data_IF_251592994114
#
_entry.id   IF_251592994114
#
_cell.length_a   1.000
_cell.length_b   1.000
_cell.length_c   1.000
_cell.angle_alpha   90.00
_cell.angle_beta   90.00
_cell.angle_gamma   90.00
#
_symmetry.space_group_name_H-M   'P 1'
#
loop_
_entity.id
_entity.type
_entity.pdbx_description
1 polymer ?
#
# COMPACT_ATOMS: atom_id res chain seq x y z
N UNK A 1 -20.35 14.38 10.41
CA UNK A 1 -19.80 13.29 10.99
C UNK A 1 -18.25 13.18 11.19
N UNK A 2 -17.25 13.43 12.19
CA UNK A 2 -16.05 13.53 12.25
C UNK A 2 -15.26 12.45 12.06
N UNK A 3 -14.33 12.48 11.46
CA UNK A 3 -13.60 10.76 10.91
C UNK A 3 -12.36 11.37 11.52
N UNK A 4 -11.41 10.63 12.57
CA UNK A 4 -9.79 10.37 13.08
C UNK A 4 -9.40 9.16 12.09
N UNK A 5 -8.60 10.08 11.31
CA UNK A 5 -7.09 9.26 10.60
C UNK A 5 -5.78 9.25 11.19
N UNK A 6 -4.94 8.07 11.31
CA UNK A 6 -3.93 8.17 11.99
C UNK A 6 -3.11 7.99 10.97
N UNK A 7 -1.93 8.79 10.75
CA UNK A 7 -1.11 8.90 9.56
C UNK A 7 0.48 8.41 9.89
N UNK A 8 1.67 8.33 9.21
CA UNK A 8 2.74 8.65 9.83
C UNK A 8 3.28 9.58 9.52
N UNK A 9 3.35 10.77 10.42
CA UNK A 9 4.08 12.40 10.47
C UNK A 9 4.88 12.42 9.79
N UNK A 10 5.81 14.00 10.29
CA UNK A 10 4.45 14.60 10.32
C UNK A 10 3.35 15.10 9.45
N UNK A 11 3.41 16.69 9.46
CA UNK A 11 2.36 17.21 7.56
C UNK A 11 3.51 17.36 7.28
N UNK A 12 2.71 17.57 5.79
CA UNK A 12 3.80 17.76 4.48
C UNK A 12 4.14 16.17 3.93
N UNK A 13 3.85 15.21 5.01
CA UNK A 13 4.36 13.97 3.87
C UNK A 13 3.68 13.39 2.71
N UNK A 14 4.10 12.57 2.06
CA UNK A 14 3.45 11.63 1.08
C UNK A 14 2.43 10.97 1.92
N UNK A 15 2.85 10.56 3.22
CA UNK A 15 1.49 9.73 3.74
C UNK A 15 0.33 10.60 4.06
N UNK A 16 0.87 11.38 4.22
CA UNK A 16 -0.51 13.06 4.74
C UNK A 16 -1.13 13.43 3.45
N UNK A 17 -0.32 13.19 1.95
CA UNK A 17 -1.19 13.51 0.67
C UNK A 17 -2.16 12.26 0.34
N UNK A 18 -1.71 11.17 0.52
CA UNK A 18 -2.28 10.35 0.61
C UNK A 18 -3.42 9.94 1.28
N UNK A 19 -3.51 10.41 2.93
CA UNK A 19 -4.71 10.29 3.48
C UNK A 19 -5.74 11.63 2.77
N UNK A 20 -5.25 12.63 2.20
CA UNK A 20 -6.56 13.59 2.05
C UNK A 20 -7.03 13.34 0.27
N UNK A 21 -6.23 12.47 -0.04
CA UNK A 21 -6.30 11.89 -1.89
C UNK A 21 -7.61 10.47 -1.13
N UNK A 22 -7.78 10.02 0.01
CA UNK A 22 -8.60 9.08 0.37
C UNK A 22 -9.80 9.87 1.22
N UNK A 23 -9.20 11.06 1.46
CA UNK A 23 -10.82 11.93 1.62
C UNK A 23 -11.28 12.11 0.64
N UNK A 24 -10.82 12.76 -0.06
CA UNK A 24 -11.63 12.88 -1.63
C UNK A 24 -12.30 11.68 -2.12
N UNK A 25 -11.75 10.79 -2.29
CA UNK A 25 -12.00 9.57 -2.86
C UNK A 25 -12.87 8.45 -2.20
N UNK A 26 -13.00 8.35 -0.99
CA UNK A 26 -13.11 7.49 -0.34
C UNK A 26 -14.17 8.35 0.67
N UNK A 27 -13.98 9.31 1.69
CA UNK A 27 -14.91 9.72 2.56
C UNK A 27 -14.92 11.43 2.63
N UNK A 28 -15.60 11.48 1.48
CA UNK A 28 -16.14 12.91 0.80
C UNK A 28 -16.89 13.78 1.39
N UNK A 29 -17.51 12.74 2.31
CA UNK A 29 -19.07 13.49 3.19
C UNK A 29 -18.68 13.17 4.65
N UNK A 30 -17.42 13.43 5.18
CA UNK A 30 -16.62 13.39 6.35
C UNK A 30 -16.26 14.77 6.68
N UNK A 31 -16.17 15.32 7.41
CA UNK A 31 -14.70 15.89 8.06
C UNK A 31 -13.10 14.96 8.86
N UNK A 32 -12.42 14.94 8.28
CA UNK A 32 -11.14 14.25 8.52
C UNK A 32 -10.54 15.18 9.78
N UNK A 33 -10.09 14.53 10.28
CA UNK A 33 -9.36 14.68 11.58
C UNK A 33 -8.33 14.19 11.47
N UNK A 34 -6.63 14.77 10.99
CA UNK A 34 -5.91 13.93 10.94
C UNK A 34 -5.18 13.82 12.47
N UNK A 35 -4.51 12.41 12.79
CA UNK A 35 -3.80 12.29 13.58
C UNK A 35 -1.89 11.60 13.45
N UNK A 36 -1.60 12.76 13.44
CA UNK A 36 0.11 12.43 13.39
C UNK A 36 0.65 11.20 14.01
N UNK A 37 1.52 9.73 13.45
CA UNK A 37 1.79 8.97 14.64
C UNK A 37 3.14 9.38 14.15
N UNK A 38 4.07 8.53 15.25
CA UNK A 38 5.68 7.77 14.68
C UNK A 38 5.95 6.69 14.03
N UNK A 39 4.96 5.93 13.62
CA UNK A 39 5.08 4.60 12.90
C UNK A 39 3.89 4.16 12.43
N UNK A 40 3.87 3.01 11.12
CA UNK A 40 3.00 2.46 10.60
C UNK A 40 2.17 1.66 12.04
N UNK A 41 2.94 1.24 12.86
CA UNK A 41 2.32 0.13 13.99
C UNK A 41 1.72 0.80 14.95
N UNK A 42 2.28 2.59 15.51
CA UNK A 42 1.08 3.15 15.78
C UNK A 42 -0.25 3.36 15.30
N UNK A 43 0.11 3.83 14.10
CA UNK A 43 -1.47 4.13 13.41
C UNK A 43 -2.07 3.09 13.48
N UNK A 44 -1.77 1.77 13.34
CA UNK A 44 -2.51 0.65 12.98
C UNK A 44 -3.03 0.35 14.46
N UNK A 45 -2.41 0.38 15.40
CA UNK A 45 -2.68 0.54 17.16
C UNK A 45 -3.63 1.63 17.54
N UNK A 46 -3.68 2.76 17.02
CA UNK A 46 -4.74 3.42 17.13
C UNK A 46 -6.35 3.30 16.97
N UNK A 47 -6.17 2.22 15.85
CA UNK A 47 -7.47 1.71 14.66
C UNK A 47 -7.66 0.40 15.83
N UNK A 48 -7.17 0.07 16.42
CA UNK A 48 -6.88 -1.32 17.09
C UNK A 48 -7.52 -0.82 18.57
N UNK A 49 -7.19 0.42 19.00
CA UNK A 49 -8.13 0.69 20.04
C UNK A 49 -8.98 1.64 20.64
N UNK A 50 -9.53 2.02 18.62
CA UNK A 50 -10.61 3.02 19.05
C UNK A 50 -9.96 4.12 18.48
N UNK A 51 -8.86 4.49 19.01
CA UNK A 51 -8.35 5.90 19.49
C UNK A 51 -8.19 7.20 17.94
N UNK A 52 -8.61 5.80 16.43
CA UNK A 52 -8.53 6.34 15.12
C UNK A 52 -9.98 5.46 14.46
N UNK A 53 -10.58 6.03 13.47
CA UNK A 53 -11.67 5.31 12.59
C UNK A 53 -10.79 4.71 11.54
N UNK A 54 -9.67 4.88 11.69
CA UNK A 54 -8.68 4.43 9.87
C UNK A 54 -7.25 5.25 10.17
N UNK A 55 -6.20 4.35 9.55
CA UNK A 55 -5.17 4.39 9.00
C UNK A 55 -4.72 4.54 7.95
N UNK A 56 -4.26 5.85 7.44
CA UNK A 56 -3.11 5.78 6.37
C UNK A 56 -1.27 5.49 6.33
N UNK A 57 -1.42 4.06 5.54
CA UNK A 57 0.06 3.76 5.62
C UNK A 57 0.28 2.96 4.49
N UNK A 58 1.51 3.35 3.92
CA UNK A 58 2.38 3.08 2.83
C UNK A 58 2.73 1.55 2.96
N UNK A 59 2.07 0.74 1.92
CA UNK A 59 2.70 -0.71 1.42
C UNK A 59 3.43 -1.03 0.60
N UNK A 60 3.73 0.09 -0.24
CA UNK A 60 4.60 -0.35 -1.54
C UNK A 60 5.10 1.03 -2.15
N UNK A 61 6.37 1.09 -2.05
CA UNK A 61 7.17 1.98 -3.29
C UNK A 61 7.30 1.40 -4.49
N UNK A 62 7.41 1.93 -5.35
CA UNK A 62 7.20 1.40 -7.18
C UNK A 62 9.34 1.15 -7.05
N UNK A 63 9.62 2.23 -6.53
CA UNK A 63 11.52 2.29 -6.33
C UNK A 63 12.17 1.30 -5.37
N UNK A 64 11.64 1.25 -4.33
CA UNK A 64 12.43 0.87 -2.61
C UNK A 64 11.83 -0.65 -2.36
N UNK A 65 10.57 -0.64 -3.04
CA UNK A 65 9.88 -2.02 -2.77
C UNK A 65 8.98 -2.13 -1.96
N UNK A 66 8.53 -3.10 -1.21
CA UNK A 66 7.78 -3.40 0.01
C UNK A 66 8.08 -2.50 1.20
N UNK A 67 7.19 -1.88 1.89
CA UNK A 67 7.29 -1.47 2.80
C UNK A 67 7.28 -2.46 4.32
N UNK A 68 8.33 -2.85 4.59
CA UNK A 68 8.29 -4.21 5.69
C UNK A 68 7.51 -3.44 6.71
N UNK A 69 7.71 -2.59 7.53
CA UNK A 69 7.08 -1.96 8.98
C UNK A 69 5.66 -2.24 9.05
N UNK A 70 5.39 -1.73 7.99
CA UNK A 70 3.98 -1.96 7.39
C UNK A 70 3.34 -3.06 7.65
N UNK A 71 4.10 -4.34 6.78
CA UNK A 71 3.74 -5.74 6.94
C UNK A 71 3.41 -6.43 7.89
N UNK A 72 4.73 -6.00 8.74
CA UNK A 72 4.94 -6.18 10.32
C UNK A 72 3.74 -6.15 11.59
N UNK A 73 3.37 -4.94 10.67
CA UNK A 73 2.20 -4.16 12.03
C UNK A 73 1.20 -4.63 11.72
N UNK A 74 1.00 -4.76 10.50
CA UNK A 74 -0.44 -5.52 9.74
C UNK A 74 -1.30 -7.01 10.12
N UNK A 75 0.27 -8.01 10.55
CA UNK A 75 0.56 -9.14 10.99
C UNK A 75 1.00 -9.76 12.26
N UNK A 76 0.92 -8.39 13.34
CA UNK A 76 1.26 -8.40 14.32
C UNK A 76 0.16 -8.69 15.42
N UNK A 77 -1.28 -8.14 15.01
CA UNK A 77 -2.25 -8.40 15.52
C UNK A 77 -3.86 -8.72 15.03
N UNK A 78 -4.76 -9.08 14.94
CA UNK A 78 -6.26 -9.08 14.49
C UNK A 78 -6.43 -7.73 14.68
N UNK A 79 -7.96 -7.37 14.27
CA UNK A 79 -8.67 -6.88 14.36
C UNK A 79 -8.48 -5.26 13.63
N UNK A 80 -7.99 -5.40 12.35
CA UNK A 80 -7.92 -4.30 11.23
C UNK A 80 -8.01 -5.09 9.92
N UNK A 81 -8.81 -4.01 9.15
CA UNK A 81 -9.26 -4.55 7.41
C UNK A 81 -8.37 -3.27 6.78
N UNK A 82 -7.94 -3.63 5.51
CA UNK A 82 -8.19 -2.74 4.70
C UNK A 82 -9.20 -2.12 3.45
N UNK A 83 -9.57 -0.98 3.59
CA UNK A 83 -11.35 -0.29 3.35
C UNK A 83 -11.01 0.12 1.74
N UNK A 84 -9.42 0.46 1.49
CA UNK A 84 -9.30 1.42 0.04
C UNK A 84 -7.30 1.58 -0.30
N UNK A 85 -7.09 1.35 -1.31
CA UNK A 85 -5.96 2.09 -1.55
C UNK A 85 -5.74 3.35 -2.66
N UNK A 86 -4.67 3.45 -2.65
CA UNK A 86 -4.69 4.85 -3.70
C UNK A 86 -2.90 4.84 -3.68
N UNK A 87 -2.60 5.81 -4.99
CA UNK A 87 -1.03 5.64 -5.53
C UNK A 87 -0.68 7.17 -5.06
N UNK A 88 0.30 7.45 -4.81
CA UNK A 88 1.22 8.71 -4.87
C UNK A 88 1.96 8.64 -5.21
N UNK A 89 2.34 9.73 -6.66
CA UNK A 89 3.59 9.76 -7.35
C UNK A 89 4.54 10.29 -6.44
N UNK A 90 5.67 10.11 -6.16
CA UNK A 90 6.70 10.66 -5.83
C UNK A 90 7.61 11.73 -6.36
N UNK A 91 7.05 12.75 -6.27
CA UNK A 91 7.39 13.83 -6.92
C UNK A 91 8.70 14.68 -5.94
N UNK A 92 9.88 15.31 -6.37
CA UNK A 92 10.55 15.83 -5.15
C UNK A 92 10.93 17.13 -5.79
N UNK A 93 11.24 18.47 -4.80
CA UNK A 93 10.82 19.40 -4.97
C UNK A 93 12.38 19.84 -4.59
N UNK A 94 13.44 20.71 -5.07
CA UNK A 94 14.44 21.39 -4.11
C UNK A 94 13.94 22.62 -3.62
N UNK A 95 13.38 22.88 -2.28
CA UNK A 95 13.16 23.90 -1.65
C UNK A 95 14.27 24.57 -0.66
N UNK A 96 14.41 25.94 -0.23
CA UNK A 96 15.23 26.85 0.59
C UNK A 96 14.30 27.91 0.94
N UNK A 97 14.62 28.84 1.86
CA UNK A 97 14.19 30.11 2.51
C UNK A 97 13.69 30.72 1.42
N UNK A 98 12.74 31.77 1.55
CA UNK A 98 12.74 32.96 0.43
C UNK A 98 14.20 34.02 1.07
N UNK A 99 14.38 34.71 0.36
CA UNK A 99 15.44 35.74 -0.04
C UNK A 99 17.01 34.99 0.18
N UNK A 100 17.08 33.43 0.28
CA UNK A 100 18.43 32.44 0.56
C UNK A 100 18.84 32.46 -0.79
N UNK A 101 20.22 32.87 -0.92
CA UNK A 101 21.12 32.88 -1.70
C UNK A 101 21.14 31.29 -2.55
N UNK A 102 20.58 30.89 -3.50
CA UNK A 102 21.25 29.53 -3.88
C UNK A 102 22.90 29.07 -4.40
N UNK A 103 23.53 29.80 -4.62
CA UNK A 103 24.54 30.20 -4.56
C UNK A 103 25.40 29.95 -3.21
N UNK A 104 25.08 30.07 -1.90
CA UNK A 104 25.80 30.06 -1.14
C UNK A 104 24.99 28.58 0.03
N UNK A 105 24.45 27.99 -0.48
CA UNK A 105 23.66 26.74 -0.05
C UNK A 105 25.11 25.67 0.48
N UNK A 106 24.98 25.23 1.82
CA UNK A 106 26.25 24.30 2.59
C UNK A 106 25.50 22.90 2.96
N UNK A 107 24.59 23.47 2.96
CA UNK A 107 24.02 22.06 4.37
C UNK A 107 22.16 21.63 2.95
N UNK A 108 22.40 20.24 2.79
CA UNK A 108 21.23 19.68 2.15
C UNK A 108 20.90 18.92 3.29
N UNK A 109 19.51 18.46 3.13
CA UNK A 109 18.62 17.43 4.09
C UNK A 109 17.32 16.67 3.25
N UNK A 110 17.49 15.58 3.60
CA UNK A 110 15.95 14.76 3.00
C UNK A 110 16.12 13.54 3.73
N UNK A 111 15.02 13.32 3.82
CA UNK A 111 14.95 11.59 4.21
C UNK A 111 16.44 10.40 3.03
N UNK A 112 17.50 9.81 4.26
CA UNK A 112 18.06 8.74 3.34
C UNK A 112 18.14 8.02 2.52
N UNK A 113 16.59 7.24 2.61
CA UNK A 113 15.85 6.72 0.96
C UNK A 113 15.73 7.66 0.12
N UNK A 114 14.73 9.21 0.31
CA UNK A 114 14.63 10.11 -0.93
C UNK A 114 16.45 10.41 -1.63
N UNK A 115 17.48 10.70 -0.29
CA UNK A 115 18.41 10.78 -0.58
C UNK A 115 19.56 10.30 -2.16
N UNK A 116 19.15 8.80 -2.09
CA UNK A 116 19.51 8.11 -3.01
C UNK A 116 18.40 8.21 -4.54
N UNK A 117 17.17 8.77 -4.77
CA UNK A 117 15.92 9.19 -5.39
C UNK A 117 16.38 10.28 -6.03
N UNK A 118 17.05 11.22 -5.87
CA UNK A 118 17.86 12.70 -6.06
C UNK A 118 19.19 12.74 -5.77
N UNK A 119 19.81 11.70 -6.26
CA UNK A 119 21.49 11.71 -6.24
C UNK A 119 22.22 12.23 -7.04
N UNK A 120 21.46 12.08 -8.62
CA UNK A 120 22.20 12.74 -9.73
C UNK A 120 21.95 13.77 -9.91
N UNK A 121 20.70 14.65 -9.94
CA UNK A 121 20.56 15.98 -9.31
C UNK A 121 21.37 16.98 -8.80
N UNK A 122 21.27 15.86 -6.94
CA UNK A 122 22.44 16.69 -6.00
C UNK A 122 23.53 16.92 -6.22
N UNK A 123 24.34 15.87 -7.09
CA UNK A 123 25.55 15.83 -7.80
C UNK A 123 26.16 16.71 -8.96
N UNK A 124 25.19 17.24 -9.67
CA UNK A 124 24.86 17.79 -10.41
C UNK A 124 24.84 19.68 -10.56
N UNK A 125 23.91 19.73 -9.28
CA UNK A 125 23.68 21.02 -8.77
C UNK A 125 24.38 21.75 -7.55
N UNK A 126 24.46 20.75 -6.84
CA UNK A 126 25.02 20.92 -5.28
C UNK A 126 26.46 20.10 -4.78
N UNK A 127 27.47 19.39 -5.42
CA UNK A 127 28.40 18.96 -5.52
C UNK A 127 29.61 19.13 -4.25
N UNK A 128 29.54 19.79 -3.31
CA UNK A 128 29.92 20.22 -2.38
C UNK A 128 29.21 20.50 -1.04
N UNK A 129 28.18 19.74 -1.49
CA UNK A 129 27.55 19.97 0.12
C UNK A 129 27.16 19.37 1.02
N UNK A 130 26.96 19.48 2.60
CA UNK A 130 27.07 18.74 3.42
C UNK A 130 25.50 17.36 3.87
N UNK A 131 25.35 16.69 3.32
CA UNK A 131 24.48 16.22 3.72
C UNK A 131 23.81 15.80 5.15
N UNK A 132 22.50 16.09 5.44
CA UNK A 132 22.26 15.98 7.51
C UNK A 132 20.98 15.27 7.13
N UNK A 133 21.04 14.33 7.30
CA UNK A 133 19.51 13.55 7.65
C UNK A 133 18.64 13.54 7.87
N UNK A 134 17.41 13.80 7.42
CA UNK A 134 15.85 13.97 8.61
C UNK A 134 15.51 12.56 8.43
N UNK A 135 14.40 12.88 9.79
CA UNK A 135 13.39 11.29 10.06
C UNK A 135 12.35 11.01 8.81
N UNK A 136 12.22 12.28 8.07
CA UNK A 136 11.56 12.75 6.57
C UNK A 136 12.01 13.23 5.93
N UNK A 137 11.42 13.71 4.86
CA UNK A 137 11.29 15.15 3.75
C UNK A 137 10.49 16.29 4.66
N UNK A 138 9.60 15.50 5.07
CA UNK A 138 8.62 17.24 5.68
C UNK A 138 9.67 17.50 7.15
N UNK A 139 10.16 16.94 7.54
CA UNK A 139 11.05 17.17 8.43
C UNK A 139 12.42 17.92 7.97
N UNK A 140 12.85 17.62 6.97
CA UNK A 140 13.57 17.99 6.59
C UNK A 140 13.33 19.82 5.93
N UNK A 141 12.32 19.90 4.91
CA UNK A 141 11.27 20.93 5.05
C UNK A 141 11.30 21.90 6.16
N UNK A 142 10.96 21.48 7.03
CA UNK A 142 10.98 21.94 8.76
C UNK A 142 12.21 22.89 8.85
N UNK A 143 13.32 21.57 8.67
CA UNK A 143 14.71 22.03 9.20
C UNK A 143 15.02 23.69 8.49
N UNK A 144 14.79 23.83 7.14
CA UNK A 144 15.13 24.76 5.77
C UNK A 144 14.23 26.00 6.57
N UNK A 145 13.09 25.65 7.43
CA UNK A 145 11.93 26.75 7.88
C UNK A 145 13.08 27.98 9.10
N UNK A 146 13.16 26.43 9.99
CA UNK A 146 13.97 27.09 11.47
C UNK A 146 15.48 27.37 10.87
N UNK A 147 15.69 27.73 9.85
CA UNK A 147 17.56 27.85 9.57
C UNK A 147 18.31 26.77 9.48
N UNK A 148 18.07 25.81 10.01
CA UNK A 148 18.84 24.59 10.84
C UNK A 148 19.66 24.11 9.68
N UNK A 149 19.33 24.06 8.28
CA UNK A 149 20.03 23.46 7.12
C UNK A 149 19.25 24.83 5.98
N UNK A 150 20.15 24.43 5.19
CA UNK A 150 20.10 25.92 3.89
C UNK A 150 18.81 24.92 3.01
N UNK A 151 18.78 23.98 2.72
CA UNK A 151 18.24 23.30 1.25
C UNK A 151 17.57 22.27 1.86
N UNK A 152 16.37 21.34 1.37
CA UNK A 152 15.57 20.39 1.30
C UNK A 152 15.33 19.76 0.09
N UNK A 153 15.42 18.51 -0.06
CA UNK A 153 14.38 17.86 -0.68
C UNK A 153 13.10 17.05 -0.58
N UNK A 154 12.09 17.56 -0.63
CA UNK A 154 10.93 17.38 -0.46
C UNK A 154 9.86 16.88 -1.09
N UNK A 155 8.34 16.80 -0.88
CA UNK A 155 7.26 16.59 -1.55
C UNK A 155 7.09 18.54 -1.83
N UNK A 156 6.66 18.93 -2.83
CA UNK A 156 6.47 20.09 -3.57
C UNK A 156 5.33 20.91 -2.13
N UNK A 157 4.62 20.22 -1.77
CA UNK A 157 3.31 20.85 -0.38
C UNK A 157 3.97 20.90 0.71
N UNK A 158 5.41 20.50 0.92
CA UNK A 158 5.66 20.92 1.98
C UNK A 158 6.62 22.44 2.07
N UNK A 159 6.61 22.78 1.03
CA UNK A 159 7.06 24.22 0.48
C UNK A 159 5.70 24.91 1.11
N UNK A 160 4.81 24.94 0.65
CA UNK A 160 3.06 25.35 0.81
C UNK A 160 3.31 25.91 2.55
N UNK A 161 3.01 24.78 3.04
CA UNK A 161 3.25 23.93 4.37
C UNK A 161 4.30 25.12 5.31
N UNK A 162 5.50 25.54 4.80
CA UNK A 162 6.44 25.84 5.54
C UNK A 162 6.92 27.48 5.10
N UNK A 163 6.20 28.10 4.19
CA UNK A 163 6.42 29.08 3.56
C UNK A 163 8.24 29.17 2.72
N UNK A 164 8.25 28.01 2.34
CA UNK A 164 9.72 27.86 1.32
C UNK A 164 9.40 28.90 0.07
N UNK A 165 10.64 28.25 -0.63
CA UNK A 165 10.82 28.97 -1.58
C UNK A 165 11.40 27.68 -2.85
N UNK A 166 10.50 27.22 -3.86
CA UNK A 166 10.71 25.71 -4.87
C UNK A 166 11.57 26.55 -5.58
N UNK A 167 13.22 25.82 -5.96
CA UNK A 167 14.28 26.42 -6.51
C UNK A 167 13.67 25.51 -7.49
N UNK A 168 14.07 24.11 -7.96
CA UNK A 168 14.00 22.72 -8.89
C UNK A 168 12.85 22.24 -8.28
N UNK A 169 12.20 21.79 -9.60
CA UNK A 169 10.45 20.56 -9.17
C UNK A 169 10.91 19.61 -9.91
N UNK A 170 10.82 18.04 -10.23
CA UNK A 170 10.77 17.12 -10.51
C UNK A 170 12.30 16.66 -10.81
N UNK A 171 12.91 16.38 -9.66
CA UNK A 171 14.21 16.23 -9.29
C UNK A 171 14.64 14.65 -9.59
N UNK A 172 13.59 13.69 -9.43
CA UNK A 172 13.90 12.40 -8.91
C UNK A 172 14.60 11.92 -10.36
N UNK A 173 15.59 10.99 -9.66
CA UNK A 173 16.19 10.15 -10.69
C UNK A 173 15.48 8.92 -11.48
N UNK A 174 14.49 8.77 -10.78
CA UNK A 174 13.72 7.65 -11.23
C UNK A 174 11.82 8.29 -11.52
N UNK A 175 12.01 8.35 -12.85
CA UNK A 175 10.46 8.93 -13.58
C UNK A 175 9.29 8.17 -13.34
N UNK A 176 8.34 8.57 -12.71
CA UNK A 176 7.47 7.62 -12.64
C UNK A 176 7.12 6.85 -11.14
N UNK A 177 8.03 7.26 -10.34
CA UNK A 177 8.30 6.73 -8.64
C UNK A 177 6.83 6.99 -8.54
N UNK A 178 6.03 6.00 -7.57
CA UNK A 178 4.82 6.06 -6.94
C UNK A 178 5.09 5.21 -5.75
N UNK A 179 4.23 5.54 -4.48
CA UNK A 179 3.75 5.03 -3.32
C UNK A 179 2.37 4.70 -3.31
N UNK A 180 1.93 2.87 -3.19
CA UNK A 180 0.61 2.82 -2.82
C UNK A 180 0.31 2.37 -1.65
N UNK A 181 -0.45 3.44 -1.14
CA UNK A 181 -1.21 3.28 -0.01
C UNK A 181 -2.25 2.94 0.31
N UNK A 182 -2.61 2.08 1.37
CA UNK A 182 -4.37 1.73 1.97
C UNK A 182 -4.78 2.49 3.19
N UNK A 183 -5.52 2.09 3.01
CA UNK A 183 -7.05 2.94 3.69
C UNK A 183 -7.16 1.80 5.18
N UNK A 184 -6.85 1.67 6.14
CA UNK A 184 -6.78 0.64 7.21
C UNK A 184 -7.88 1.37 8.49
N UNK A 185 -9.10 0.09 8.31
CA UNK A 185 -10.22 0.52 9.24
C UNK A 185 -10.25 -0.57 10.32
N UNK A 186 -11.10 -1.04 11.43
CA UNK A 186 -10.98 -1.80 12.11
C UNK A 186 -11.96 -2.91 11.45
N UNK A 187 -11.88 -4.60 12.00
CA UNK A 187 -12.09 -5.49 11.06
C UNK A 187 -13.76 -5.49 10.69
N UNK A 188 -14.59 -5.71 9.26
CA UNK A 188 -15.94 -5.68 9.61
C UNK A 188 -16.34 -5.90 8.14
N UNK A 189 -17.72 -5.65 7.70
CA UNK A 189 -17.74 -6.05 6.55
C UNK A 189 -17.07 -5.49 5.49
N UNK A 190 -17.00 -6.50 4.06
CA UNK A 190 -15.58 -5.59 3.08
C UNK A 190 -16.56 -4.90 3.04
N UNK A 191 -15.56 -3.99 1.57
CA UNK A 191 -16.49 -3.01 0.68
C UNK A 191 -17.50 -3.16 -0.05
N UNK A 192 -18.28 -3.35 -1.32
CA UNK A 192 -19.18 -3.70 -2.14
C UNK A 192 -18.10 -4.27 -2.89
N UNK A 193 -18.48 -5.14 -3.24
CA UNK A 193 -17.84 -5.47 -5.14
C UNK A 193 -17.85 -4.29 -5.96
N UNK A 194 -16.80 -4.10 -7.07
CA UNK A 194 -17.05 -3.07 -7.58
C UNK A 194 -16.84 -4.15 -9.48
N UNK A 195 -16.33 -4.92 -9.27
CA UNK A 195 -15.87 -5.98 -10.27
C UNK A 195 -14.01 -5.98 -10.87
N UNK A 196 -13.40 -4.89 -10.34
CA UNK A 196 -12.20 -4.77 -10.11
C UNK A 196 -11.59 -4.45 -8.70
N UNK A 197 -11.29 -5.48 -7.87
CA UNK A 197 -11.18 -5.56 -6.76
C UNK A 197 -9.91 -6.20 -6.35
N UNK A 198 -9.18 -5.88 -5.63
CA UNK A 198 -8.24 -6.77 -4.80
C UNK A 198 -8.37 -7.32 -3.22
N UNK A 199 -8.15 -8.37 -2.73
CA UNK A 199 -8.38 -9.01 -2.16
C UNK A 199 -6.69 -8.95 -1.13
N UNK A 200 -6.60 -9.07 0.23
CA UNK A 200 -5.32 -9.76 0.66
C UNK A 200 -5.84 -10.70 2.24
N UNK A 201 -4.98 -11.37 2.19
CA UNK A 201 -4.68 -12.73 3.08
C UNK A 201 -3.10 -12.52 3.29
N UNK A 202 -3.24 -12.64 4.72
CA UNK A 202 -1.74 -13.48 5.39
C UNK A 202 -2.18 -14.58 6.27
N UNK A 203 -0.86 -15.59 5.80
CA UNK A 203 -0.79 -16.57 6.13
C UNK A 203 0.21 -17.17 6.54
N UNK A 204 0.55 -18.34 7.36
CA UNK A 204 1.61 -19.13 8.15
C UNK A 204 1.54 -20.32 7.46
N UNK A 205 2.41 -21.38 7.02
CA UNK A 205 2.33 -22.52 6.60
C UNK A 205 3.20 -23.64 7.24
N UNK A 206 2.88 -24.70 7.07
CA UNK A 206 3.68 -25.98 7.92
C UNK A 206 5.27 -25.88 7.31
N UNK A 207 6.47 -25.90 8.42
CA UNK A 207 7.51 -26.09 7.41
C UNK A 207 7.75 -27.53 7.18
N UNK A 208 7.19 -27.34 5.83
CA UNK A 208 7.62 -28.89 5.07
C UNK A 208 7.91 -28.70 3.52
N UNK A 209 8.68 -29.35 3.06
CA UNK A 209 8.97 -29.19 1.64
C UNK A 209 7.49 -29.41 0.34
N UNK A 210 7.59 -28.17 -0.42
CA UNK A 210 6.30 -27.94 -0.89
C UNK A 210 5.19 -27.38 -0.70
N UNK A 211 4.85 -27.04 0.98
CA UNK A 211 4.28 -26.35 1.23
C UNK A 211 3.61 -25.10 0.65
N UNK A 212 4.71 -24.27 0.34
CA UNK A 212 4.35 -22.57 -0.41
C UNK A 212 3.87 -23.25 -2.00
N UNK A 213 4.38 -24.02 -2.50
CA UNK A 213 3.87 -24.39 -4.38
C UNK A 213 2.62 -24.93 -4.13
N UNK A 214 2.27 -26.08 -2.83
CA UNK A 214 1.02 -26.00 -2.08
C UNK A 214 -0.37 -25.37 -2.58
N UNK A 215 0.23 -23.93 -1.48
CA UNK A 215 -0.56 -22.65 -1.63
C UNK A 215 -0.68 -22.22 -2.51
N UNK A 216 0.61 -21.72 -3.10
CA UNK A 216 0.09 -20.98 -4.44
C UNK A 216 -0.68 -21.58 -5.96
N UNK A 217 -0.66 -23.03 -5.95
CA UNK A 217 -1.56 -24.26 -6.86
C UNK A 217 -3.07 -23.75 -6.33
N UNK A 218 -3.27 -23.76 -5.30
CA UNK A 218 -5.01 -23.33 -4.72
C UNK A 218 -5.25 -21.84 -5.87
N UNK A 219 -4.27 -20.78 -5.84
CA UNK A 219 -4.89 -19.71 -6.49
C UNK A 219 -4.70 -20.09 -8.06
N UNK A 220 -3.92 -21.13 -8.73
CA UNK A 220 -3.45 -21.07 -9.77
C UNK A 220 -4.83 -22.01 -10.87
N UNK A 221 -5.00 -23.09 -9.63
CA UNK A 221 -5.91 -23.72 -10.12
C UNK A 221 -7.75 -22.94 -10.23
N UNK A 222 -7.52 -22.14 -9.62
CA UNK A 222 -8.67 -21.61 -9.78
C UNK A 222 -9.04 -20.45 -10.78
N UNK A 223 -7.70 -20.34 -11.72
CA UNK A 223 -7.70 -19.06 -12.02
C UNK A 223 -7.30 -17.41 -11.51
N UNK A 224 -6.95 -17.31 -9.98
CA UNK A 224 -6.66 -16.31 -9.34
C UNK A 224 -5.30 -15.74 -9.44
N UNK A 225 -5.37 -14.82 -10.01
CA UNK A 225 -4.07 -13.94 -10.24
C UNK A 225 -3.91 -12.97 -8.85
N UNK A 226 -1.95 -13.47 -8.63
CA UNK A 226 -1.31 -12.75 -7.31
C UNK A 226 -0.46 -10.98 -7.65
N UNK A 227 -1.19 -10.39 -7.25
CA UNK A 227 -0.46 -8.79 -7.76
C UNK A 227 0.58 -8.57 -6.97
N UNK A 228 1.07 -9.42 -5.61
CA UNK A 228 1.91 -9.50 -4.95
C UNK A 228 1.90 -10.80 -3.78
N UNK A 229 3.05 -11.49 -3.66
CA UNK A 229 3.68 -12.32 -2.35
C UNK A 229 5.43 -11.42 -2.18
N UNK A 230 4.76 -11.19 -0.37
CA UNK A 230 6.13 -11.00 0.24
C UNK A 230 6.01 -12.25 1.27
N UNK A 231 7.39 -12.50 1.79
CA UNK A 231 7.32 -13.75 2.43
C UNK A 231 8.36 -12.68 3.77
N UNK A 232 8.04 -13.01 5.36
CA UNK A 232 8.29 -12.32 6.01
C UNK A 232 8.57 -13.10 7.30
N UNK A 233 9.91 -13.12 7.95
CA UNK A 233 10.41 -13.98 9.08
C UNK A 233 9.09 -14.06 10.09
N UNK A 234 8.60 -14.78 10.43
CA UNK A 234 7.91 -14.33 12.25
C UNK A 234 8.71 -14.31 13.27
N UNK A 235 9.80 -14.37 13.03
CA UNK A 235 10.55 -13.79 14.61
C UNK A 235 10.56 -14.52 15.69
N UNK A 236 9.76 -15.82 15.65
CA UNK A 236 9.67 -17.03 16.57
C UNK A 236 10.54 -17.49 17.02
N UNK A 237 10.82 -18.26 15.40
CA UNK A 237 11.61 -19.22 15.30
C UNK A 237 12.55 -18.74 13.64
N UNK A 238 13.86 -19.43 13.74
CA UNK A 238 14.32 -19.50 12.82
C UNK A 238 13.77 -20.45 11.54
N UNK A 239 13.30 -19.74 10.41
CA UNK A 239 13.10 -20.62 9.19
C UNK A 239 11.40 -20.77 9.09
N UNK A 240 10.91 -19.88 10.07
CA UNK A 240 9.35 -19.68 9.89
C UNK A 240 9.02 -18.40 8.88
N UNK A 241 8.04 -18.34 8.12
CA UNK A 241 7.36 -17.19 7.11
C UNK A 241 6.11 -17.43 7.56
N UNK A 242 5.99 -15.80 7.36
CA UNK A 242 4.42 -15.17 7.12
C UNK A 242 4.44 -15.03 5.65
N UNK A 243 3.33 -15.16 5.45
CA UNK A 243 3.25 -15.06 3.48
C UNK A 243 2.25 -13.70 3.58
N UNK A 244 2.43 -12.50 2.89
CA UNK A 244 1.53 -11.72 2.45
C UNK A 244 1.11 -11.55 1.30
N UNK A 245 -0.16 -11.82 0.85
CA UNK A 245 -0.59 -12.33 -0.72
C UNK A 245 -2.17 -11.24 -1.48
N UNK A 246 -1.39 -10.22 -2.21
CA UNK A 246 -2.39 -9.77 -2.87
C UNK A 246 -3.51 -10.46 -4.24
N UNK A 247 -4.31 -10.67 -4.24
CA UNK A 247 -4.99 -11.43 -5.10
C UNK A 247 -6.05 -10.71 -5.87
N UNK A 248 -5.84 -10.62 -7.42
CA UNK A 248 -6.82 -10.02 -8.18
C UNK A 248 -8.30 -10.29 -8.03
N UNK A 249 -9.34 -9.76 -7.71
CA UNK A 249 -10.54 -9.91 -7.07
C UNK A 249 -11.64 -10.05 -5.64
N UNK A 250 -12.55 -10.01 -5.28
CA UNK A 250 -13.15 -9.79 -4.43
C UNK A 250 -13.52 -10.78 -4.24
N UNK A 251 -13.80 -11.09 -2.29
CA UNK A 251 -14.28 -12.83 -1.58
C UNK A 251 -15.28 -12.79 -1.83
N UNK A 252 -16.41 -12.17 -2.94
CA UNK A 252 -17.38 -12.50 -3.53
C UNK A 252 -17.59 -13.02 -4.76
N UNK A 253 -15.95 -13.21 -5.24
CA UNK A 253 -16.08 -13.93 -6.43
C UNK A 253 -15.88 -15.51 -5.81
N UNK A 254 -16.74 -16.10 -6.43
CA UNK A 254 -16.57 -17.76 -6.06
C UNK A 254 -14.74 -17.93 -6.14
N UNK A 255 -13.92 -17.85 -7.49
CA UNK A 255 -13.05 -18.44 -7.77
C UNK A 255 -12.21 -17.83 -6.39
N UNK A 256 -11.97 -17.16 -5.71
CA UNK A 256 -11.25 -16.34 -4.85
C UNK A 256 -11.76 -16.76 -3.02
N UNK A 257 -12.88 -17.29 -3.32
CA UNK A 257 -13.57 -17.60 -1.96
C UNK A 257 -13.16 -18.78 -1.64
N UNK A 258 -13.57 -19.67 -3.10
CA UNK A 258 -12.94 -21.13 -3.42
C UNK A 258 -11.51 -21.08 -3.06
N UNK A 259 -10.46 -20.49 -3.43
CA UNK A 259 -9.23 -20.21 -3.09
C UNK A 259 -8.54 -19.97 -1.36
N UNK A 260 -9.36 -19.01 -1.14
CA UNK A 260 -8.93 -18.70 0.17
C UNK A 260 -9.94 -19.67 1.34
N UNK A 261 -10.70 -20.42 1.00
CA UNK A 261 -11.45 -21.55 1.30
C UNK A 261 -10.56 -22.93 1.53
N UNK A 262 -9.54 -23.05 0.25
CA UNK A 262 -8.68 -24.31 0.08
C UNK A 262 -7.10 -24.09 0.72
N UNK A 263 -7.04 -22.71 0.64
CA UNK A 263 -5.92 -22.39 1.63
C UNK A 263 -6.11 -22.23 2.80
N UNK A 264 -7.16 -22.35 3.66
CA UNK A 264 -7.32 -22.12 4.68
C UNK A 264 -7.18 -23.49 5.45
N UNK A 265 -7.45 -24.95 5.04
CA UNK A 265 -7.32 -26.34 5.01
C UNK A 265 -5.78 -26.67 5.16
N UNK A 266 -4.85 -25.86 4.19
CA UNK A 266 -3.51 -25.92 4.23
C UNK A 266 -2.25 -24.87 5.34
N UNK A 267 -3.06 -24.00 5.65
CA UNK A 267 -2.15 -23.32 6.67
C UNK A 267 -2.33 -23.20 7.77
N UNK A 268 -0.97 -23.18 8.80
CA UNK A 268 -1.51 -22.92 10.29
C UNK A 268 -1.88 -22.19 10.74
N UNK A 269 -2.23 -20.52 10.33
CA UNK A 269 -2.86 -19.28 10.51
C UNK A 269 -2.98 -19.04 9.26
N UNK A 270 -3.82 -18.40 9.25
CA UNK A 270 -4.67 -17.21 8.40
C UNK A 270 -5.34 -16.25 8.86
N UNK A 271 -4.76 -15.34 8.06
CA UNK A 271 -5.53 -13.78 8.65
C UNK A 271 -6.28 -13.14 7.18
N UNK A 272 -7.60 -12.97 7.01
CA UNK A 272 -7.72 -12.01 5.88
C UNK A 272 -7.81 -10.56 6.40
N UNK A 273 -7.52 -9.74 5.23
CA UNK A 273 -7.04 -8.41 5.72
C UNK A 273 -7.84 -7.18 4.84
N UNK A 274 -8.86 -8.16 3.79
CA UNK A 274 -10.01 -7.13 3.40
C UNK A 274 -10.18 -7.91 1.77
N UNK A 275 -11.27 -6.65 1.15
CA UNK A 275 -11.31 -7.04 -0.03
C UNK A 275 -12.37 -5.56 -0.42
N UNK A 276 -11.21 -4.47 -1.01
CA UNK A 276 -11.56 -2.95 -1.53
C UNK A 276 -11.31 -2.74 -2.76
N UNK A 277 -12.31 -1.92 -3.58
CA UNK A 277 -11.66 -1.06 -5.11
C UNK A 277 -9.82 -1.23 -5.58
N UNK A 278 -9.41 -2.12 -6.44
CA UNK A 278 -8.32 -1.66 -6.67
C UNK A 278 -8.11 -0.15 -7.56
N UNK A 279 -6.88 0.43 -6.70
CA UNK A 279 -6.61 1.78 -7.66
C UNK A 279 -6.34 1.84 -9.08
N UNK A 280 -5.87 0.66 -9.50
CA UNK A 280 -5.26 0.54 -10.70
C UNK A 280 -6.09 -0.71 -11.23
N UNK A 281 -6.57 -0.39 -12.36
CA UNK A 281 -7.13 -1.79 -13.35
C UNK A 281 -6.13 -2.27 -13.96
N UNK A 282 -5.69 -3.45 -13.41
CA UNK A 282 -5.11 -4.71 -13.53
C UNK A 282 -5.78 -6.12 -14.45
N UNK A 283 -5.47 -6.16 -14.98
CA UNK A 283 -5.98 -7.70 -15.93
C UNK A 283 -7.79 -8.14 -15.51
N UNK A 284 -8.26 -6.90 -16.10
CA UNK A 284 -9.71 -7.00 -15.82
C UNK A 284 -10.27 -8.31 -16.73
N UNK A 285 -9.57 -7.95 -18.21
CA UNK A 285 -10.30 -8.84 -19.54
C UNK A 285 -9.49 -10.43 -19.14
N UNK A 286 -9.18 -10.74 -18.33
CA UNK A 286 -8.32 -11.94 -18.15
C UNK A 286 -9.35 -12.89 -16.99
N UNK A 287 -9.66 -11.44 -16.12
CA UNK A 287 -10.07 -12.08 -14.47
C UNK A 287 -12.01 -12.47 -15.05
N UNK A 288 -11.95 -11.45 -15.68
CA UNK A 288 -13.58 -11.89 -16.52
C UNK A 288 -13.99 -12.90 -16.77
N UNK A 289 -12.78 -13.06 -17.42
CA UNK A 289 -13.01 -14.30 -18.79
C UNK A 289 -12.90 -15.75 -17.76
N UNK A 290 -12.15 -15.66 -16.93
CA UNK A 290 -12.43 -16.22 -15.98
C UNK A 290 -13.48 -16.88 -14.81
N UNK A 291 -14.05 -15.58 -14.43
CA UNK A 291 -15.36 -15.29 -13.69
C UNK A 291 -16.61 -16.32 -14.59
N UNK A 292 -16.35 -15.84 -16.12
CA UNK A 292 -17.58 -16.20 -16.61
C UNK A 292 -17.55 -17.66 -16.79
N UNK A 293 -16.43 -18.56 -17.03
CA UNK A 293 -16.41 -19.72 -17.23
C UNK A 293 -16.32 -20.67 -15.81
N UNK A 294 -16.18 -20.06 -14.81
CA UNK A 294 -16.69 -20.49 -13.52
C UNK A 294 -17.78 -20.39 -13.03
N UNK A 295 -19.03 -19.58 -13.49
CA UNK A 295 -20.43 -19.38 -13.74
C UNK A 295 -21.20 -20.21 -14.50
N UNK A 296 -20.22 -20.35 -15.64
CA UNK A 296 -20.95 -21.27 -16.70
C UNK A 296 -20.95 -23.02 -16.01
N UNK A 297 -19.89 -23.31 -15.52
CA UNK A 297 -19.41 -24.27 -15.09
C UNK A 297 -20.67 -25.04 -14.09
N UNK A 298 -20.57 -23.62 -12.78
CA UNK A 298 -21.52 -23.76 -11.58
C UNK A 298 -23.31 -24.00 -12.03
N UNK A 299 -23.35 -23.02 -13.34
CA UNK A 299 -24.89 -23.62 -13.94
C UNK A 299 -24.69 -24.89 -14.98
N UNK A 300 -23.50 -25.21 -15.76
CA UNK A 300 -24.07 -26.31 -16.05
C UNK A 300 -24.21 -27.49 -14.95
N UNK A 301 -23.64 -27.84 -13.46
CA UNK A 301 -23.69 -28.51 -12.42
C UNK A 301 -25.07 -28.48 -11.87
N UNK A 302 -25.56 -27.15 -11.95
CA UNK A 302 -27.19 -27.22 -11.54
C UNK A 302 -27.68 -27.71 -12.21
N UNK A 303 -28.15 -27.57 -13.80
CA UNK A 303 -28.66 -28.50 -14.75
C UNK A 303 -28.68 -29.83 -14.59
N UNK A 304 -27.50 -30.29 -14.14
CA UNK A 304 -27.17 -31.65 -14.36
C UNK A 304 -28.56 -32.18 -12.64
N UNK A 305 -27.91 -31.36 -11.41
CA UNK A 305 -28.77 -31.71 -10.00
C UNK A 305 -30.14 -31.71 -10.42
N UNK A 306 -31.36 -31.21 -11.49
CA UNK A 306 -32.11 -30.93 -11.81
C UNK A 306 -32.60 -32.02 -12.83
N UNK A 307 -31.73 -32.92 -13.27
CA UNK A 307 -32.20 -33.66 -14.30
C UNK A 307 -32.29 -33.26 -15.87
N UNK A 308 -31.54 -31.90 -15.61
CA UNK A 308 -31.60 -31.54 -17.34
C UNK A 308 -30.31 -32.18 -18.39
N UNK A 309 -30.02 -32.49 -19.16
CA UNK A 309 -29.56 -33.55 -20.35
C UNK A 309 -28.91 -32.30 -21.21
N UNK A 310 -28.09 -31.69 -21.09
CA UNK A 310 -26.80 -30.49 -21.71
C UNK A 310 -27.01 -31.36 -23.04
N UNK A 311 -26.61 -30.75 -24.30
CA UNK A 311 -26.47 -30.86 -25.82
C UNK A 311 -24.73 -30.99 -25.48
N UNK A 312 -24.32 -32.01 -26.52
CA UNK A 312 -22.76 -31.80 -26.03
C UNK A 312 -22.15 -30.30 -26.39
N UNK A 313 -20.92 -30.15 -25.26
CA UNK A 313 -20.29 -29.49 -25.92
C UNK A 313 -18.99 -30.19 -26.94
N UNK A 314 -19.51 -29.25 -28.47
CA UNK A 314 -18.14 -29.41 -29.42
C UNK A 314 -17.02 -28.65 -29.40
N UNK A 315 -16.53 -29.20 -29.37
CA UNK A 315 -14.68 -28.59 -28.95
C UNK A 315 -14.53 -27.61 -30.56
N UNK A 316 -14.50 -26.33 -30.34
CA UNK A 316 -13.98 -25.86 -31.28
C UNK A 316 -12.26 -26.13 -30.78
#
# INVERSE_FOLDING_TARGET
>A
MTVTVAYLGPAGTFTEAALWKFHEQTLPDVTVQPLPVDSPAMALDAVRSGDADYACVAIENSVDGPVTPTFDALAAAPGVQIYGETDIDITFAIMMRPEFDSATIRTFSTHPVARQQVADWVADNLPEVDFIPASSNAAAAQAVAEGRVDAAAAPERAADLFNLEVVARDIADVRGAHTRFVLVGQSGVPCPRTGDDRTSVVFNLPQRPGTLVGALTEFALRGVDLSRIESRPTRTNIGTYRFHVDLNGHIDDAPVAEAISALYLRCDDLTYLGSWPAARREGEQVRNNTVARIAEAHAWVERMRRGDIPERRNPE
#
